data_IF_154848704059
#
_entry.id   IF_154848704059
#
_cell.length_a   1.000
_cell.length_b   1.000
_cell.length_c   1.000
_cell.angle_alpha   90.00
_cell.angle_beta   90.00
_cell.angle_gamma   90.00
#
_symmetry.space_group_name_H-M   'P 1'
#
loop_
_entity.id
_entity.type
_entity.pdbx_description
1 polymer ?
#
# COMPACT_ATOMS: atom_id res chain seq x y z
N UNK A 1 13.67 -24.12 4.87
CA UNK A 1 13.14 -24.66 3.26
C UNK A 1 11.83 -24.19 3.98
N UNK A 2 10.75 -23.10 2.97
CA UNK A 2 9.43 -23.22 2.76
C UNK A 2 8.77 -22.79 1.66
N UNK A 3 7.54 -23.13 1.60
CA UNK A 3 7.25 -23.06 -0.04
C UNK A 3 5.85 -22.66 0.55
N UNK A 4 5.18 -22.42 -0.74
CA UNK A 4 3.96 -21.44 -1.31
C UNK A 4 3.76 -21.61 -2.94
N UNK A 5 2.26 -21.41 -3.15
CA UNK A 5 1.60 -21.91 -4.32
C UNK A 5 1.16 -20.65 -4.95
N UNK A 6 1.43 -19.73 -6.00
CA UNK A 6 0.52 -18.79 -6.83
C UNK A 6 -0.60 -19.24 -7.55
N UNK A 7 -1.33 -18.32 -7.81
CA UNK A 7 -2.63 -18.28 -8.30
C UNK A 7 -2.69 -19.31 -9.16
N UNK A 8 -1.45 -19.37 -10.24
CA UNK A 8 -1.48 -20.09 -11.82
C UNK A 8 -1.09 -21.65 -11.60
N UNK A 9 -1.18 -22.10 -10.02
CA UNK A 9 -0.88 -23.25 -9.66
C UNK A 9 0.62 -23.75 -9.52
N UNK A 10 1.47 -22.67 -9.81
CA UNK A 10 3.14 -23.12 -9.70
C UNK A 10 3.45 -23.13 -7.77
N UNK A 11 4.38 -24.03 -7.82
CA UNK A 11 4.86 -23.74 -6.37
C UNK A 11 6.28 -23.39 -6.26
N UNK A 12 6.36 -22.44 -5.56
CA UNK A 12 7.94 -21.56 -5.40
C UNK A 12 8.51 -21.60 -4.07
N UNK A 13 9.61 -22.41 -4.02
CA UNK A 13 10.49 -22.80 -3.10
C UNK A 13 11.55 -21.46 -2.61
N UNK A 14 10.52 -20.46 -1.77
CA UNK A 14 11.92 -19.96 -0.54
C UNK A 14 12.93 -20.31 0.10
N UNK A 15 13.98 -20.30 -0.23
CA UNK A 15 15.32 -20.57 0.19
C UNK A 15 16.25 -19.54 0.61
N UNK A 16 16.75 -19.20 1.82
CA UNK A 16 17.50 -18.25 1.84
C UNK A 16 18.75 -18.69 2.19
N UNK A 17 19.69 -18.54 1.05
CA UNK A 17 21.06 -18.84 0.93
C UNK A 17 21.91 -17.45 0.99
N UNK A 18 22.87 -16.88 1.67
CA UNK A 18 24.31 -16.30 0.88
C UNK A 18 24.00 -15.69 -0.76
N UNK A 19 23.84 -16.88 -1.63
CA UNK A 19 24.02 -16.25 -2.92
C UNK A 19 22.80 -16.00 -3.15
N UNK A 20 21.03 -16.04 -2.08
CA UNK A 20 20.48 -15.64 -2.47
C UNK A 20 20.32 -14.07 -1.86
N UNK A 21 20.45 -13.94 -0.68
CA UNK A 21 20.89 -12.45 0.10
C UNK A 21 21.95 -12.04 -1.23
N UNK A 22 22.79 -12.10 -1.78
CA UNK A 22 23.39 -11.40 -2.73
C UNK A 22 22.79 -10.72 -3.70
N UNK A 23 21.89 -11.90 -4.22
CA UNK A 23 21.01 -10.89 -5.71
C UNK A 23 19.82 -10.15 -4.96
N UNK A 24 19.27 -10.42 -3.98
CA UNK A 24 17.92 -9.40 -3.24
C UNK A 24 18.91 -8.21 -3.36
N UNK A 25 19.96 -7.68 -2.92
CA UNK A 25 20.77 -6.94 -2.69
C UNK A 25 21.49 -6.26 -3.88
N UNK A 26 21.51 -7.54 -5.17
CA UNK A 26 21.97 -6.66 -6.48
C UNK A 26 20.31 -6.29 -7.41
N UNK A 27 19.34 -7.09 -7.22
CA UNK A 27 18.40 -6.61 -7.53
C UNK A 27 17.60 -5.62 -7.21
N UNK A 28 17.06 -5.75 -6.16
CA UNK A 28 16.12 -4.69 -5.10
C UNK A 28 16.77 -3.77 -4.47
N UNK A 29 18.36 -3.65 -4.44
CA UNK A 29 18.95 -3.19 -3.67
C UNK A 29 19.11 -2.75 -1.77
N UNK A 30 18.44 -3.97 -1.57
CA UNK A 30 18.48 -3.90 0.23
C UNK A 30 19.18 -5.11 0.26
N UNK A 31 19.13 -5.02 1.68
CA UNK A 31 20.54 -6.36 2.40
C UNK A 31 19.80 -6.78 3.38
N UNK A 32 19.45 -8.55 3.20
CA UNK A 32 18.45 -9.32 4.13
C UNK A 32 19.27 -9.29 5.24
N UNK A 33 20.85 -9.26 5.28
CA UNK A 33 21.56 -9.41 6.86
C UNK A 33 21.38 -8.49 7.67
N UNK A 34 21.14 -6.99 7.08
CA UNK A 34 21.30 -5.91 7.90
C UNK A 34 19.63 -5.32 8.24
N UNK A 35 18.87 -6.30 8.67
CA UNK A 35 17.43 -5.86 8.58
C UNK A 35 16.88 -4.90 10.18
N UNK A 36 17.96 -5.10 10.52
CA UNK A 36 18.06 -3.97 12.11
C UNK A 36 18.40 -2.80 11.81
N UNK A 37 19.23 -2.63 10.98
CA UNK A 37 20.07 -1.17 11.04
C UNK A 37 19.12 -0.26 10.70
N UNK A 38 19.86 0.61 11.03
CA UNK A 38 19.25 2.21 10.61
C UNK A 38 19.14 2.61 9.29
N UNK A 39 18.69 2.93 8.56
CA UNK A 39 19.09 3.31 7.02
C UNK A 39 19.34 5.11 7.35
N UNK A 40 20.95 4.88 6.10
CA UNK A 40 21.25 5.94 6.14
C UNK A 40 20.63 7.25 5.67
N UNK A 41 19.68 7.07 4.92
CA UNK A 41 18.24 8.02 4.29
C UNK A 41 17.99 8.35 5.19
N UNK A 42 17.92 7.82 6.74
CA UNK A 42 16.71 8.16 7.38
C UNK A 42 15.68 7.74 7.71
N UNK A 43 15.31 6.18 6.88
CA UNK A 43 14.35 5.98 6.32
C UNK A 43 14.12 4.88 7.54
N UNK A 44 12.84 4.10 7.46
CA UNK A 44 12.20 2.82 8.44
C UNK A 44 14.01 1.96 8.22
N UNK A 45 13.81 0.78 9.12
CA UNK A 45 14.46 -0.19 9.31
C UNK A 45 13.60 -1.36 8.15
N UNK A 46 14.47 -1.98 7.64
CA UNK A 46 14.23 -2.65 6.51
C UNK A 46 13.45 -3.48 6.91
N UNK A 47 13.18 -4.39 8.21
CA UNK A 47 12.07 -4.95 9.29
C UNK A 47 11.42 -4.67 8.86
N UNK A 48 11.10 -2.84 9.22
CA UNK A 48 9.68 -2.78 9.30
C UNK A 48 8.85 -2.00 7.97
N UNK A 49 10.33 -1.79 6.46
CA UNK A 49 9.63 -1.57 5.23
C UNK A 49 9.14 -2.80 4.78
N UNK A 50 9.70 -3.88 5.07
CA UNK A 50 9.37 -5.28 4.61
C UNK A 50 7.83 -5.81 5.19
N UNK A 51 7.32 -5.71 6.17
CA UNK A 51 6.19 -5.41 6.55
C UNK A 51 4.88 -4.62 6.07
N UNK A 52 5.22 -3.32 5.78
CA UNK A 52 4.30 -2.55 5.38
C UNK A 52 3.99 -1.83 3.53
N UNK A 53 5.62 -2.57 3.32
CA UNK A 53 5.26 -2.18 1.79
C UNK A 53 5.20 -3.68 1.16
N UNK A 54 4.33 -4.28 0.46
CA UNK A 54 4.39 -5.53 -0.10
C UNK A 54 4.53 -5.58 -1.67
N UNK A 55 5.02 -4.24 -2.23
CA UNK A 55 5.46 -4.13 -3.79
C UNK A 55 7.35 -4.30 -3.62
N UNK A 56 8.01 -4.10 -2.26
CA UNK A 56 9.19 -4.69 -2.28
C UNK A 56 9.33 -5.71 -1.58
N UNK A 57 8.50 -6.23 -0.64
CA UNK A 57 8.19 -7.53 -0.15
C UNK A 57 7.95 -8.69 -1.64
N UNK A 58 7.00 -8.04 -2.63
CA UNK A 58 6.89 -8.77 -4.08
C UNK A 58 8.18 -8.78 -4.56
N UNK A 59 8.97 -7.79 -4.68
CA UNK A 59 10.41 -7.85 -5.69
C UNK A 59 11.27 -8.63 -4.92
N UNK A 60 11.61 -8.66 -4.01
CA UNK A 60 12.24 -9.36 -2.68
C UNK A 60 12.27 -11.14 -2.82
N UNK A 61 10.20 -11.59 -2.89
CA UNK A 61 9.93 -12.72 -3.19
C UNK A 61 10.56 -13.10 -4.52
N UNK A 62 10.37 -12.46 -5.40
CA UNK A 62 10.72 -12.80 -7.19
C UNK A 62 12.03 -13.03 -6.79
N UNK A 63 13.18 -11.96 -6.43
CA UNK A 63 14.67 -12.07 -6.19
C UNK A 63 14.76 -13.61 -5.71
N UNK A 64 14.22 -13.52 -4.80
CA UNK A 64 14.77 -15.29 -3.75
C UNK A 64 14.10 -16.10 -4.96
N UNK A 65 13.32 -16.45 -5.78
CA UNK A 65 12.51 -17.33 -6.58
C UNK A 65 13.51 -17.12 -7.92
N UNK A 66 13.86 -16.35 -8.34
CA UNK A 66 14.55 -15.88 -9.60
C UNK A 66 15.25 -17.35 -9.92
N UNK A 67 16.62 -18.14 -10.14
CA UNK A 67 16.55 -19.19 -10.47
C UNK A 67 15.38 -20.21 -10.70
N UNK A 68 14.00 -20.22 -10.07
CA UNK A 68 13.07 -20.75 -10.46
C UNK A 68 12.46 -20.21 -11.86
N UNK A 69 12.25 -19.06 -11.53
CA UNK A 69 11.37 -18.14 -12.10
C UNK A 69 11.94 -18.32 -13.51
N UNK A 70 13.11 -18.42 -13.48
CA UNK A 70 14.24 -18.08 -14.90
C UNK A 70 13.86 -19.56 -15.73
N UNK A 71 14.07 -20.48 -14.52
CA UNK A 71 13.88 -22.61 -14.98
C UNK A 71 12.99 -22.83 -15.74
N UNK A 72 11.35 -22.18 -15.35
CA UNK A 72 10.30 -22.08 -15.56
C UNK A 72 9.66 -20.85 -16.82
N UNK A 73 10.62 -19.72 -17.05
CA UNK A 73 10.30 -18.90 -18.03
C UNK A 73 9.57 -18.27 -17.91
N UNK A 74 9.12 -17.67 -16.13
CA UNK A 74 8.21 -16.75 -15.71
C UNK A 74 9.07 -15.36 -15.65
N UNK A 75 8.56 -14.44 -16.00
CA UNK A 75 8.43 -13.07 -15.70
C UNK A 75 8.44 -12.45 -14.55
N UNK A 76 8.98 -11.53 -14.21
CA UNK A 76 8.52 -10.49 -12.75
C UNK A 76 7.45 -9.94 -12.84
N UNK A 77 7.30 -9.77 -14.20
CA UNK A 77 5.51 -9.41 -14.11
C UNK A 77 4.20 -10.44 -14.15
N UNK A 78 4.55 -11.73 -15.15
CA UNK A 78 4.08 -13.03 -14.82
C UNK A 78 4.16 -13.82 -13.19
N UNK A 79 4.77 -13.01 -12.58
CA UNK A 79 4.94 -13.67 -11.21
C UNK A 79 3.97 -12.78 -10.01
N UNK A 80 4.51 -11.10 -10.30
CA UNK A 80 3.44 -10.72 -10.02
C UNK A 80 1.95 -10.69 -9.81
N UNK A 81 1.96 -10.93 -11.29
CA UNK A 81 0.02 -10.99 -11.99
C UNK A 81 -0.19 -12.81 -11.00
N UNK A 82 0.79 -13.46 -10.59
CA UNK A 82 -0.31 -14.54 -10.04
C UNK A 82 0.17 -14.75 -8.03
N UNK A 83 0.65 -13.27 -7.98
CA UNK A 83 0.58 -12.82 -6.76
C UNK A 83 -0.42 -12.38 -6.03
N UNK A 84 -1.71 -13.65 -6.03
CA UNK A 84 -3.25 -12.15 -5.80
C UNK A 84 -3.26 -13.26 -3.98
N UNK A 85 -4.29 -12.34 -3.64
CA UNK A 85 -4.40 -12.09 -1.98
C UNK A 85 -4.35 -13.79 -0.84
N UNK A 86 -4.69 -14.63 -1.32
CA UNK A 86 -4.13 -15.82 -0.90
C UNK A 86 -2.32 -16.15 -1.12
N UNK A 87 -1.89 -16.06 -2.10
CA UNK A 87 -0.84 -16.48 -2.84
C UNK A 87 -0.03 -15.84 -2.21
N UNK A 88 -0.19 -14.39 -2.05
CA UNK A 88 1.00 -13.10 -1.28
C UNK A 88 0.95 -13.43 0.28
N UNK A 89 -0.36 -13.71 0.82
CA UNK A 89 -0.66 -14.49 2.12
C UNK A 89 0.50 -15.46 2.46
N UNK A 90 0.37 -16.23 1.78
CA UNK A 90 1.00 -17.85 1.93
C UNK A 90 3.04 -17.41 1.33
N UNK A 91 3.19 -17.02 0.75
CA UNK A 91 4.43 -15.83 0.32
C UNK A 91 5.29 -15.02 1.77
N UNK A 92 3.90 -14.58 2.17
CA UNK A 92 4.28 -13.43 3.10
C UNK A 92 4.83 -14.67 4.42
N UNK A 93 3.95 -15.30 4.78
CA UNK A 93 4.58 -16.37 5.66
C UNK A 93 5.30 -17.50 5.28
N UNK A 94 5.82 -17.88 4.38
CA UNK A 94 6.95 -18.60 4.32
C UNK A 94 7.99 -17.99 4.14
N UNK A 95 8.18 -16.63 3.44
CA UNK A 95 9.32 -15.93 3.62
C UNK A 95 9.77 -15.74 5.06
N UNK A 96 8.91 -15.21 6.06
CA UNK A 96 9.34 -14.95 7.14
C UNK A 96 9.40 -16.11 8.16
N UNK A 97 8.90 -17.21 7.91
CA UNK A 97 9.59 -18.39 8.65
C UNK A 97 10.92 -18.85 7.93
N UNK A 98 11.23 -18.94 6.68
CA UNK A 98 12.61 -19.09 5.91
C UNK A 98 13.58 -17.99 6.67
N UNK A 99 13.29 -16.75 6.97
CA UNK A 99 13.77 -15.99 7.63
C UNK A 99 14.50 -16.21 8.74
N UNK A 100 13.56 -16.22 9.76
CA UNK A 100 13.77 -16.68 10.58
C UNK A 100 14.51 -18.19 10.73
N UNK A 101 14.34 -18.94 10.13
CA UNK A 101 15.29 -20.21 9.95
C UNK A 101 16.29 -20.04 9.68
N UNK A 102 16.66 -19.29 8.75
CA UNK A 102 18.11 -18.45 8.70
C UNK A 102 19.23 -18.01 9.53
N UNK A 103 18.61 -17.17 10.69
CA UNK A 103 19.10 -16.43 11.60
C UNK A 103 19.11 -17.27 13.04
N UNK A 104 18.16 -18.67 13.08
CA UNK A 104 18.18 -19.16 14.24
C UNK A 104 19.46 -19.77 14.25
N UNK A 105 19.88 -20.40 13.12
CA UNK A 105 21.19 -21.48 12.80
C UNK A 105 22.39 -20.47 12.81
N UNK A 106 22.35 -19.70 12.82
CA UNK A 106 23.47 -18.47 12.42
C UNK A 106 24.34 -18.11 14.06
N UNK A 107 25.67 -18.31 14.97
CA UNK A 107 26.13 -18.30 16.01
C UNK A 107 25.78 -16.46 16.69
N UNK A 108 25.37 -15.70 16.04
CA UNK A 108 25.19 -14.50 16.55
C UNK A 108 23.26 -14.05 15.65
N UNK A 109 22.45 -14.72 15.54
CA UNK A 109 21.45 -14.89 14.66
C UNK A 109 20.55 -14.46 15.80
N UNK A 110 20.39 -14.78 17.12
CA UNK A 110 19.46 -14.72 18.22
C UNK A 110 18.78 -13.51 18.09
N UNK A 111 19.60 -12.60 18.29
CA UNK A 111 18.89 -11.30 18.31
C UNK A 111 18.07 -10.70 17.25
N UNK A 112 18.81 -11.07 15.92
CA UNK A 112 18.02 -10.94 15.07
C UNK A 112 16.59 -11.71 14.95
N UNK A 113 16.23 -13.00 15.79
CA UNK A 113 15.15 -13.90 15.22
C UNK A 113 13.97 -13.41 16.67
N UNK A 114 14.84 -12.69 17.70
CA UNK A 114 14.21 -11.68 18.79
C UNK A 114 13.45 -10.79 18.02
N UNK A 115 14.10 -10.26 17.64
CA UNK A 115 13.75 -8.46 17.14
C UNK A 115 12.43 -9.15 15.55
N UNK A 116 12.89 -9.86 14.93
CA UNK A 116 11.65 -10.18 14.22
C UNK A 116 10.47 -10.53 14.53
N UNK A 117 10.62 -11.65 15.89
CA UNK A 117 9.53 -12.33 16.50
C UNK A 117 8.80 -11.01 17.02
N UNK A 118 9.54 -10.27 17.93
CA UNK A 118 8.87 -8.80 19.20
C UNK A 118 8.03 -7.96 17.53
N UNK A 119 8.50 -7.61 16.31
CA UNK A 119 8.70 -7.03 15.19
C UNK A 119 6.91 -7.22 15.03
N UNK A 120 7.02 -8.31 14.77
CA UNK A 120 5.60 -8.88 14.28
C UNK A 120 4.52 -8.86 15.41
N UNK A 121 4.58 -9.72 16.29
CA UNK A 121 3.49 -9.91 17.17
C UNK A 121 3.65 -8.41 17.70
N UNK A 122 4.40 -7.62 17.83
CA UNK A 122 3.61 -5.77 18.19
C UNK A 122 2.98 -5.26 17.22
N UNK A 123 3.17 -5.65 15.78
CA UNK A 123 2.01 -5.47 14.59
C UNK A 123 1.02 -5.94 14.32
N UNK A 124 0.48 -7.56 14.83
CA UNK A 124 -0.47 -7.97 14.75
C UNK A 124 -1.22 -7.47 16.26
N UNK A 125 -0.47 -7.32 17.65
CA UNK A 125 -1.49 -6.79 18.35
C UNK A 125 -1.77 -5.21 17.83
N UNK A 126 -1.27 -4.45 17.59
CA UNK A 126 -1.60 -2.75 17.16
C UNK A 126 -2.85 -3.13 16.07
N UNK A 127 -2.65 -4.34 14.67
CA UNK A 127 -3.51 -3.96 14.26
C UNK A 127 -5.02 -4.57 14.34
N UNK A 128 -5.03 -5.79 15.48
CA UNK A 128 -6.17 -6.05 16.26
C UNK A 128 -6.89 -5.09 16.88
N UNK A 129 -5.89 -4.18 17.59
CA UNK A 129 -6.33 -3.24 18.82
C UNK A 129 -6.58 -2.28 17.88
N UNK A 130 -6.47 -1.39 16.92
CA UNK A 130 -6.71 -0.81 16.30
C UNK A 130 -8.60 -1.37 14.95
N UNK A 131 -8.69 -2.52 14.63
CA UNK A 131 -9.89 -3.31 14.37
C UNK A 131 -10.95 -2.98 15.49
N UNK A 132 -10.44 -3.22 16.65
CA UNK A 132 -11.86 -3.04 17.74
C UNK A 132 -11.73 -1.90 17.98
N UNK A 133 -11.58 -1.12 18.16
CA UNK A 133 -11.97 0.06 18.17
C UNK A 133 -12.31 0.83 16.42
N UNK A 134 -12.34 0.77 15.78
CA UNK A 134 -12.79 0.71 14.34
C UNK A 134 -14.29 0.31 14.68
N UNK A 135 -14.32 -1.20 15.18
CA UNK A 135 -15.91 -1.54 15.57
C UNK A 135 -16.27 -1.22 16.23
N UNK A 136 -15.69 -0.77 17.63
CA UNK A 136 -16.65 -0.38 18.85
C UNK A 136 -17.35 1.21 18.51
N UNK A 137 -16.59 1.82 17.13
CA UNK A 137 -17.13 3.30 16.83
C UNK A 137 -18.07 3.38 16.04
N UNK A 138 -17.88 1.87 15.18
CA UNK A 138 -19.05 2.03 14.28
C UNK A 138 -20.27 1.10 15.20
N UNK A 139 -20.23 0.61 16.14
CA UNK A 139 -21.09 0.22 16.99
C UNK A 139 -21.73 1.35 17.80
N UNK A 140 -21.60 2.50 18.14
CA UNK A 140 -21.90 3.39 18.65
C UNK A 140 -22.39 4.66 18.28
N UNK A 141 -22.16 4.78 16.41
CA UNK A 141 -22.41 5.27 15.27
C UNK A 141 -23.68 4.97 14.65
N UNK A 142 -24.27 3.62 14.90
CA UNK A 142 -25.25 3.17 14.60
C UNK A 142 -26.49 3.72 15.93
N UNK A 143 -26.31 3.71 17.28
CA UNK A 143 -26.40 3.92 18.35
C UNK A 143 -27.52 4.94 18.19
N UNK A 144 -27.08 6.38 17.82
CA UNK A 144 -27.38 7.22 17.57
C UNK A 144 -28.63 7.87 16.31
N UNK A 145 -28.94 7.20 15.63
CA UNK A 145 -29.73 7.22 14.17
C UNK A 145 -31.32 6.71 14.71
N UNK A 146 -31.68 6.05 16.21
CA UNK A 146 -32.70 5.63 15.74
C UNK A 146 -33.85 5.53 16.75
N UNK A 147 -33.54 7.07 16.86
CA UNK A 147 -34.83 7.43 17.87
C UNK A 147 -35.50 8.66 17.71
N UNK A 148 -36.05 9.11 16.91
CA UNK A 148 -37.49 9.56 16.33
C UNK A 148 -38.44 8.87 15.49
N UNK A 149 -39.57 8.50 16.79
CA UNK A 149 -40.72 8.63 16.96
C UNK A 149 -41.48 9.14 15.30
N UNK A 150 -41.88 8.56 14.19
CA UNK A 150 -42.81 9.36 13.28
C UNK A 150 -44.00 8.92 13.88
N UNK A 151 -44.51 10.89 14.11
CA UNK A 151 -45.99 10.80 14.04
C UNK A 151 -46.82 10.33 12.79
N UNK A 152 -48.02 10.08 12.96
CA UNK A 152 -48.94 10.12 11.70
C UNK A 152 -49.57 11.41 11.20
N UNK A 153 -49.77 11.65 9.93
CA UNK A 153 -50.74 12.72 9.72
C UNK A 153 -51.53 12.61 9.58
N UNK A 154 -52.88 13.70 10.00
CA UNK A 154 -54.16 14.29 10.24
C UNK A 154 -54.40 14.90 9.59
N UNK A 155 -55.39 14.41 8.15
CA UNK A 155 -55.77 15.84 7.77
C UNK A 155 -57.39 16.60 8.63
N UNK A 156 -56.84 17.92 7.50
CA UNK A 156 -58.35 18.72 7.81
C UNK A 156 -58.37 20.49 7.85
N UNK A 157 -58.96 20.51 6.88
CA UNK A 157 -59.58 22.13 6.56
C UNK A 157 -58.66 22.86 6.43
N UNK A 158 -58.95 23.91 5.22
CA UNK A 158 -59.05 24.77 4.86
C UNK A 158 -59.68 26.21 5.34
N UNK A 159 -59.19 27.39 5.13
CA UNK A 159 -59.91 28.57 4.93
C UNK A 159 -58.18 29.50 4.03
N UNK A 160 -59.03 30.53 3.18
CA UNK A 160 -58.17 31.30 2.66
C UNK A 160 -57.65 32.29 3.44
N UNK A 161 -56.99 32.77 2.52
CA UNK A 161 -56.36 34.55 1.91
C UNK A 161 -55.81 35.05 1.46
N UNK A 162 -55.77 35.21 -0.05
CA UNK A 162 -54.73 36.00 -1.18
C UNK A 162 -55.04 37.50 -0.47
N UNK A 163 -53.50 38.11 -0.80
CA UNK A 163 -53.35 39.60 -1.42
C UNK A 163 -51.95 39.46 -1.33
N UNK A 164 -51.48 39.12 -2.94
CA UNK A 164 -51.19 40.45 -3.47
C UNK A 164 -49.98 41.56 -3.35
N UNK A 165 -49.31 41.63 -4.79
CA UNK A 165 -48.66 42.97 -4.64
C UNK A 165 -47.01 43.23 -4.08
N UNK A 166 -45.66 43.54 -4.59
CA UNK A 166 -45.79 44.24 -5.91
C UNK A 166 -43.62 44.62 -5.51
N UNK A 167 -42.94 43.91 -6.34
CA UNK A 167 -41.79 44.87 -6.41
C UNK A 167 -40.99 44.46 -5.99
N UNK A 168 -39.23 44.80 -6.68
CA UNK A 168 -39.10 44.99 -7.71
C UNK A 168 -37.53 44.55 -8.10
N UNK A 169 -37.44 44.21 -9.61
CA UNK A 169 -36.32 43.94 -10.24
C UNK A 169 -35.50 45.34 -9.97
N UNK A 170 -34.23 45.74 -10.22
CA UNK A 170 -33.64 46.20 -11.10
C UNK A 170 -31.95 45.15 -11.51
N UNK A 171 -32.07 44.92 -12.64
CA UNK A 171 -30.41 44.45 -13.01
C UNK A 171 -29.62 46.11 -13.67
N UNK A 172 -28.75 46.74 -13.68
CA UNK A 172 -27.96 46.73 -14.60
C UNK A 172 -26.17 45.89 -14.46
N UNK A 173 -25.99 45.03 -15.47
CA UNK A 173 -25.38 45.08 -16.23
C UNK A 173 -23.94 45.86 -15.89
N UNK A 174 -22.18 45.36 -16.29
CA UNK A 174 -21.40 46.04 -17.03
C UNK A 174 -20.25 44.25 -16.61
N UNK A 175 -20.00 43.96 -18.20
CA UNK A 175 -19.01 44.43 -19.27
C UNK A 175 -17.92 44.24 -18.18
N UNK A 176 -16.77 43.63 -18.59
CA UNK A 176 -16.22 42.84 -19.51
C UNK A 176 -14.67 42.74 -20.06
N UNK A 177 -14.00 41.60 -20.49
CA UNK A 177 -12.85 41.71 -21.45
C UNK A 177 -12.02 40.81 -20.43
N UNK A 178 -11.72 39.89 -21.02
CA UNK A 178 -10.38 39.32 -21.77
C UNK A 178 -10.27 39.56 -23.11
N UNK A 179 -9.16 38.80 -23.86
CA UNK A 179 -7.67 39.48 -23.60
C UNK A 179 -7.33 40.17 -25.23
N UNK A 180 -5.79 39.80 -25.20
CA UNK A 180 -5.60 39.00 -26.48
C UNK A 180 -4.12 38.40 -26.26
N UNK A 181 -3.88 37.46 -26.77
CA UNK A 181 -2.68 36.33 -27.49
C UNK A 181 -1.64 37.26 -27.70
N UNK A 182 -0.29 36.52 -26.95
CA UNK A 182 0.79 36.67 -28.03
C UNK A 182 1.59 35.85 -28.56
N UNK A 183 1.99 35.41 -30.14
CA UNK A 183 2.14 34.43 -30.58
C UNK A 183 4.07 34.37 -30.54
N UNK A 184 4.39 33.35 -30.68
CA UNK A 184 5.77 32.80 -30.29
C UNK A 184 7.02 33.46 -30.81
N UNK A 185 8.45 33.54 -30.40
CA UNK A 185 9.63 33.66 -30.66
C UNK A 185 10.46 32.32 -31.19
N UNK A 186 10.88 32.19 -32.43
CA UNK A 186 11.69 31.49 -32.52
C UNK A 186 13.24 31.65 -32.83
N UNK A 187 14.36 31.42 -32.44
CA UNK A 187 15.74 31.48 -32.88
C UNK A 187 16.57 30.75 -31.83
N UNK A 188 17.41 29.37 -32.73
CA UNK A 188 18.24 29.55 -33.67
C UNK A 188 19.77 29.24 -32.41
N UNK A 189 20.24 28.37 -32.93
CA UNK A 189 21.78 27.73 -33.18
C UNK A 189 22.68 27.21 -31.90
N UNK A 190 23.64 26.30 -32.21
CA UNK A 190 24.69 26.01 -31.46
C UNK A 190 25.74 24.63 -31.28
N UNK A 191 26.00 24.19 -32.56
CA UNK A 191 26.81 22.84 -32.39
C UNK A 191 28.24 23.07 -32.68
N UNK A 192 28.94 22.33 -31.71
CA UNK A 192 30.10 21.92 -32.01
C UNK A 192 30.67 21.17 -30.50
N UNK A 193 31.53 19.98 -30.27
CA UNK A 193 32.62 19.67 -29.84
C UNK A 193 33.89 20.01 -30.28
N UNK A 194 34.87 20.15 -29.44
CA UNK A 194 35.96 18.83 -29.54
C UNK A 194 37.45 18.75 -28.66
N UNK A 195 38.52 17.98 -28.08
CA UNK A 195 39.16 17.25 -29.07
C UNK A 195 38.62 15.49 -28.29
#
# INVERSE_FOLDING_TARGET
MKAFTDSAGRTWTVVITVDAIKRVESLVKVNLARLLEARSDGGLPLLTELESDIILLCDVLFALVKPQANAQGVTDEQFGQALGGEAIAAAYTAFWEELVGFFQILPHGKATVTAIRKHRELIETQLKAAQDKMETLGGKADRKHSAAPMAPSTPGNSAGNSRASLGSIPDPSRSGNSPPCRKPRSAANGRRPPP
#
